data_IF_749405760644
#
_entry.id   IF_749405760644
#
_cell.length_a   1.000
_cell.length_b   1.000
_cell.length_c   1.000
_cell.angle_alpha   90.00
_cell.angle_beta   90.00
_cell.angle_gamma   90.00
#
_symmetry.space_group_name_H-M   'P 1'
#
loop_
_entity.id
_entity.type
_entity.pdbx_description
1 polymer ?
#
# COMPACT_ATOMS: atom_id res chain seq x y z
N UNK A 1 -2.09 11.55 16.20
CA UNK A 1 -1.59 11.86 15.03
C UNK A 1 -1.01 10.52 13.95
N UNK A 2 -1.82 9.79 12.92
CA UNK A 2 -2.14 8.64 12.42
C UNK A 2 -0.41 8.84 11.29
N UNK A 3 -0.41 7.64 11.33
CA UNK A 3 0.64 7.77 9.95
C UNK A 3 0.65 8.26 9.05
N UNK A 4 -0.53 8.41 8.45
CA UNK A 4 -0.76 9.54 7.63
C UNK A 4 -0.56 11.31 7.35
N UNK A 5 -1.08 11.15 8.56
CA UNK A 5 -1.18 12.76 8.86
C UNK A 5 0.07 13.00 8.96
N UNK A 6 1.36 12.02 10.05
CA UNK A 6 2.82 12.26 9.76
C UNK A 6 3.14 12.53 8.65
N UNK A 7 3.07 11.46 7.49
CA UNK A 7 3.19 12.18 6.47
C UNK A 7 2.98 13.18 5.59
N UNK A 8 2.05 13.51 5.98
CA UNK A 8 0.77 15.16 5.12
C UNK A 8 1.76 15.89 6.11
N UNK A 9 2.36 16.10 7.07
CA UNK A 9 2.62 17.11 8.09
C UNK A 9 4.18 17.18 7.53
N UNK A 10 5.03 15.91 7.39
CA UNK A 10 6.76 16.21 6.90
C UNK A 10 6.47 16.64 5.61
N UNK A 11 5.59 16.16 5.02
CA UNK A 11 5.67 16.30 3.13
C UNK A 11 5.71 18.21 3.13
N UNK A 12 4.80 18.51 4.23
CA UNK A 12 4.74 20.25 4.03
C UNK A 12 5.90 21.25 4.63
N UNK A 13 6.71 20.67 4.76
CA UNK A 13 7.79 21.76 5.31
C UNK A 13 8.84 21.07 4.69
N UNK A 14 9.29 22.36 3.83
CA UNK A 14 10.05 22.84 2.33
C UNK A 14 11.33 21.96 2.74
N UNK A 15 11.26 20.90 1.61
CA UNK A 15 12.28 20.36 0.94
C UNK A 15 11.58 19.39 -0.29
N UNK A 16 10.74 20.05 -0.24
CA UNK A 16 9.79 18.86 -1.73
C UNK A 16 10.77 17.80 -2.57
N UNK A 17 11.86 18.62 -2.99
CA UNK A 17 12.40 17.82 -4.20
C UNK A 17 13.80 17.09 -3.58
N UNK A 18 14.39 17.01 -2.06
CA UNK A 18 15.33 16.80 -1.16
C UNK A 18 15.09 15.59 -0.30
N UNK A 19 13.89 15.45 -0.26
CA UNK A 19 13.53 13.98 1.02
C UNK A 19 13.27 12.70 0.23
N UNK A 20 14.17 12.00 0.70
CA UNK A 20 14.14 10.83 0.00
C UNK A 20 13.37 9.95 1.19
N UNK A 21 12.16 9.08 0.49
CA UNK A 21 11.01 8.04 1.29
C UNK A 21 11.58 6.44 1.41
N UNK A 22 11.97 6.42 2.63
CA UNK A 22 12.08 4.59 2.75
C UNK A 22 10.60 3.86 2.98
N UNK A 23 10.58 3.06 2.16
CA UNK A 23 9.33 2.34 1.95
C UNK A 23 9.62 1.15 3.32
N UNK A 24 9.04 0.47 4.02
CA UNK A 24 9.33 -0.56 4.60
C UNK A 24 7.66 -2.16 4.39
N UNK A 25 8.40 -2.51 4.52
CA UNK A 25 7.45 -4.14 4.56
C UNK A 25 5.76 -4.19 4.75
N UNK A 26 5.26 -3.37 5.93
CA UNK A 26 4.47 -3.02 6.38
C UNK A 26 4.10 -1.70 5.75
N UNK A 27 4.08 -0.64 5.21
CA UNK A 27 3.58 0.03 4.48
C UNK A 27 3.52 -0.03 3.39
N UNK A 28 4.18 -1.12 2.39
CA UNK A 28 3.59 -1.69 0.82
C UNK A 28 2.80 -2.40 1.12
N UNK A 29 2.13 -3.54 2.31
CA UNK A 29 1.28 -4.17 2.68
C UNK A 29 -0.11 -3.48 2.85
N UNK A 30 -0.10 -2.15 3.48
CA UNK A 30 -1.08 -1.21 3.96
C UNK A 30 -2.39 -1.65 2.63
N UNK A 31 -1.94 -1.08 1.43
CA UNK A 31 -2.78 -0.79 0.99
C UNK A 31 -3.98 -2.48 0.76
N UNK A 32 -3.18 -3.39 0.48
CA UNK A 32 -4.03 -4.49 0.62
C UNK A 32 -4.85 -4.91 1.94
N UNK A 33 -3.86 -4.44 3.21
CA UNK A 33 -4.90 -5.06 4.66
C UNK A 33 -6.30 -3.82 4.96
N UNK A 34 -5.81 -2.94 3.83
CA UNK A 34 -7.27 -1.75 3.64
C UNK A 34 -8.35 -1.84 2.45
N UNK A 35 -8.63 -3.06 2.35
CA UNK A 35 -9.72 -3.65 1.07
C UNK A 35 -10.54 -2.20 0.63
N UNK A 36 -11.04 -1.68 1.68
CA UNK A 36 -11.95 -0.41 1.15
C UNK A 36 -11.54 0.75 1.07
N UNK A 37 -10.01 0.83 1.44
CA UNK A 37 -9.16 2.45 1.06
C UNK A 37 -7.69 2.39 0.62
N UNK A 38 -7.83 1.21 0.35
CA UNK A 38 -6.45 0.63 -0.46
C UNK A 38 -6.10 1.48 -1.76
N UNK A 39 -6.89 1.81 -2.72
CA UNK A 39 -6.70 2.91 -3.64
C UNK A 39 -6.44 4.63 -3.43
N UNK A 40 -7.01 4.74 -2.25
CA UNK A 40 -7.45 5.85 -1.58
C UNK A 40 -5.59 6.54 -1.44
N UNK A 41 -5.39 5.22 -0.59
CA UNK A 41 -3.15 4.82 -0.54
C UNK A 41 -2.87 5.23 -1.39
N UNK A 42 -2.29 4.12 -2.45
CA UNK A 42 -2.48 4.47 -3.81
C UNK A 42 -1.89 5.43 -4.19
N UNK A 43 -3.16 6.39 -4.29
CA UNK A 43 -3.86 7.51 -5.03
C UNK A 43 -2.79 8.83 -4.13
N UNK A 44 -2.77 8.82 -2.90
CA UNK A 44 -2.19 9.21 -2.09
C UNK A 44 -0.68 9.88 -2.19
N UNK A 45 -0.21 8.74 -2.53
CA UNK A 45 1.58 8.03 -2.73
C UNK A 45 1.63 8.73 -3.94
N UNK A 46 0.93 8.65 -4.96
CA UNK A 46 1.16 8.95 -6.30
C UNK A 46 1.05 10.49 -6.65
N UNK A 47 -0.05 11.10 -5.93
CA UNK A 47 -0.15 12.82 -6.17
C UNK A 47 0.98 13.60 -5.02
N UNK A 48 1.73 12.91 -4.44
CA UNK A 48 1.82 13.85 -3.39
C UNK A 48 3.63 12.95 -3.55
N UNK A 49 4.07 11.91 -3.48
CA UNK A 49 5.48 11.27 -3.58
C UNK A 49 5.99 11.12 -5.05
N UNK A 50 7.20 12.04 -5.80
CA UNK A 50 7.45 11.50 -7.44
C UNK A 50 7.99 9.99 -6.81
N UNK A 51 8.19 9.38 -7.69
CA UNK A 51 8.66 8.24 -7.65
C UNK A 51 10.37 8.20 -7.82
N UNK A 52 11.00 8.98 -8.33
CA UNK A 52 12.37 9.36 -7.84
C UNK A 52 12.82 9.73 -6.47
N UNK A 53 11.88 9.96 -5.54
CA UNK A 53 12.20 10.12 -4.23
C UNK A 53 11.59 9.04 -3.34
N UNK A 54 11.55 8.37 -3.72
CA UNK A 54 10.91 6.47 -3.31
C UNK A 54 12.41 5.79 -3.13
N UNK A 55 12.67 4.99 -2.25
CA UNK A 55 13.60 3.85 -2.32
C UNK A 55 12.76 3.10 -1.59
N UNK A 56 12.92 1.78 -2.12
CA UNK A 56 12.76 0.63 -1.29
C UNK A 56 14.05 -0.12 -1.07
N UNK A 57 14.65 -0.51 -0.52
CA UNK A 57 15.61 -1.30 -0.26
C UNK A 57 14.90 -3.00 -0.61
N UNK A 58 16.19 -3.55 -1.33
CA UNK A 58 15.66 -4.93 -1.72
C UNK A 58 15.37 -6.00 -0.35
N UNK A 59 15.79 -5.89 0.53
CA UNK A 59 15.29 -6.58 1.74
C UNK A 59 13.88 -6.93 1.48
N UNK A 60 13.24 -5.14 1.83
CA UNK A 60 12.07 -5.09 1.77
C UNK A 60 10.98 -5.87 0.60
N UNK A 61 11.76 -5.56 -0.49
CA UNK A 61 10.88 -6.34 -2.10
C UNK A 61 10.38 -7.97 -1.75
N UNK A 62 11.59 -8.40 -1.33
CA UNK A 62 12.16 -9.94 -0.82
C UNK A 62 10.73 -10.27 1.00
N UNK A 63 10.80 -9.16 1.74
CA UNK A 63 9.72 -9.59 2.53
C UNK A 63 8.18 -9.29 2.38
N UNK A 64 8.18 -8.41 1.28
CA UNK A 64 6.82 -7.72 0.64
C UNK A 64 6.23 -8.97 -0.12
N UNK A 65 7.42 -9.89 -1.34
CA UNK A 65 6.61 -11.13 -2.03
C UNK A 65 6.03 -12.17 -0.69
N UNK A 66 7.26 -12.47 0.30
CA UNK A 66 6.62 -14.04 0.85
C UNK A 66 5.65 -13.55 2.15
N UNK A 67 5.16 -12.37 2.00
CA UNK A 67 4.18 -11.70 3.12
C UNK A 67 2.82 -11.71 2.08
N UNK A 68 2.84 -11.54 1.31
CA UNK A 68 2.05 -10.82 0.30
C UNK A 68 0.82 -11.59 0.05
N UNK A 69 1.04 -12.85 -0.42
CA UNK A 69 -0.10 -13.87 -0.49
C UNK A 69 -0.88 -14.55 0.33
N UNK A 70 -0.01 -14.46 2.10
CA UNK A 70 -0.78 -14.35 3.07
C UNK A 70 -1.48 -13.53 3.79
N UNK A 71 -1.45 -12.43 3.29
CA UNK A 71 -2.28 -10.72 3.40
C UNK A 71 -3.22 -11.16 2.50
N UNK A 72 -3.39 -11.57 0.95
CA UNK A 72 -4.65 -11.33 0.20
C UNK A 72 -5.20 -12.50 0.98
N UNK A 73 -4.60 -13.30 1.10
CA UNK A 73 -5.62 -14.89 1.67
C UNK A 73 -6.42 -14.25 2.80
N UNK A 74 -5.63 -14.08 3.78
CA UNK A 74 -6.40 -13.33 5.11
C UNK A 74 -7.35 -12.50 4.71
N UNK A 75 -7.15 -11.26 3.84
CA UNK A 75 -8.17 -10.25 3.95
C UNK A 75 -9.28 -11.38 2.95
N UNK A 76 -9.32 -11.68 1.94
CA UNK A 76 -10.36 -12.77 0.99
C UNK A 76 -10.89 -13.47 2.22
N UNK A 77 -10.59 -14.26 3.03
CA UNK A 77 -11.06 -15.08 4.04
C UNK A 77 -12.33 -14.39 4.81
N UNK A 78 -11.83 -12.86 5.23
CA UNK A 78 -12.37 -11.86 6.23
C UNK A 78 -13.70 -11.91 5.29
N UNK A 79 -13.13 -11.07 4.21
CA UNK A 79 -14.31 -10.70 3.13
C UNK A 79 -15.75 -11.55 2.83
N UNK A 80 -14.89 -12.80 2.74
CA UNK A 80 -16.18 -13.70 2.72
C UNK A 80 -16.85 -13.74 3.96
N UNK A 81 -16.29 -14.24 5.08
CA UNK A 81 -16.61 -13.90 6.56
C UNK A 81 -18.12 -12.70 6.68
N UNK A 82 -17.45 -11.37 6.25
CA UNK A 82 -18.65 -10.45 5.98
C UNK A 82 -19.72 -10.49 5.20
N UNK A 83 -19.43 -11.11 4.14
CA UNK A 83 -20.53 -11.69 3.07
C UNK A 83 -21.44 -12.88 3.73
N UNK A 84 -21.27 -13.99 3.93
CA UNK A 84 -21.84 -14.30 4.63
C UNK A 84 -22.60 -13.94 5.80
N UNK A 85 -22.41 -12.95 6.76
CA UNK A 85 -22.99 -11.68 7.81
C UNK A 85 -24.06 -10.60 6.95
N UNK A 86 -23.88 -10.12 5.65
CA UNK A 86 -24.88 -9.22 5.63
C UNK A 86 -24.83 -9.35 4.10
N UNK A 87 -24.60 -10.30 3.39
CA UNK A 87 -25.18 -10.59 1.85
C UNK A 87 -24.71 -10.14 0.25
N UNK A 88 -23.37 -8.98 0.93
CA UNK A 88 -23.06 -8.64 -0.13
C UNK A 88 -21.91 -9.24 -0.56
N UNK A 89 -21.71 -8.80 -1.86
CA UNK A 89 -20.51 -9.38 -2.50
C UNK A 89 -19.17 -7.92 -2.26
N UNK A 90 -18.24 -8.55 -2.05
CA UNK A 90 -16.68 -7.88 -1.81
C UNK A 90 -15.81 -8.43 -2.64
N UNK A 91 -15.45 -7.31 -3.67
CA UNK A 91 -14.26 -7.77 -4.59
C UNK A 91 -13.06 -7.20 -3.90
N UNK A 92 -11.92 -7.57 -3.98
CA UNK A 92 -10.42 -7.12 -3.20
C UNK A 92 -9.94 -7.25 -5.34
N UNK A 93 -9.66 -5.91 -5.89
CA UNK A 93 -9.16 -6.04 -6.60
C UNK A 93 -7.43 -5.76 -6.33
N UNK A 94 -6.39 -6.78 -6.68
CA UNK A 94 -5.34 -6.81 -6.51
C UNK A 94 -4.01 -6.72 -8.00
N UNK A 95 -4.88 -7.01 -9.07
CA UNK A 95 -4.55 -6.31 -10.54
C UNK A 95 -3.33 -5.67 -10.96
N UNK A 96 -3.93 -4.39 -10.47
CA UNK A 96 -3.76 -2.95 -10.78
C UNK A 96 -1.99 -2.80 -9.95
N UNK A 97 -2.10 -3.26 -8.55
CA UNK A 97 -0.65 -3.19 -8.05
C UNK A 97 -0.31 -4.03 -8.30
N UNK A 98 0.19 -5.04 -8.02
CA UNK A 98 1.18 -6.07 -8.63
C UNK A 98 1.99 -6.15 -9.85
N UNK A 99 0.75 -5.43 -10.92
CA UNK A 99 1.27 -5.30 -12.56
C UNK A 99 2.47 -3.55 -12.82
N UNK A 100 1.74 -2.76 -11.79
CA UNK A 100 2.30 -1.82 -12.19
C UNK A 100 4.16 -2.13 -11.34
N UNK A 101 4.21 -2.60 -10.24
CA UNK A 101 5.35 -2.77 -9.70
C UNK A 101 6.10 -3.85 -10.13
N UNK A 102 5.85 -4.95 -11.18
CA UNK A 102 6.77 -5.50 -12.13
C UNK A 102 7.51 -5.10 -13.30
N UNK A 103 6.71 -3.51 -13.20
CA UNK A 103 6.88 -2.85 -14.51
C UNK A 103 7.95 -1.93 -13.55
N UNK A 104 9.22 -2.58 -13.31
CA UNK A 104 10.68 -1.64 -13.06
C UNK A 104 11.22 -2.46 -12.11
N UNK A 105 11.65 -3.23 -12.62
CA UNK A 105 12.98 -4.18 -12.23
C UNK A 105 14.33 -3.99 -13.39
#
# INVERSE_FOLDING_TARGET
MNKLELLRYEYQKENRSQTLFIFDTNFLLLPFRLWSKGDEIINLIKDNISTEQIFIPYIILLEFHRNIDYVIEKVSNSLQGIKKLDGKAYELNVDDFTNDLKIKL
#
